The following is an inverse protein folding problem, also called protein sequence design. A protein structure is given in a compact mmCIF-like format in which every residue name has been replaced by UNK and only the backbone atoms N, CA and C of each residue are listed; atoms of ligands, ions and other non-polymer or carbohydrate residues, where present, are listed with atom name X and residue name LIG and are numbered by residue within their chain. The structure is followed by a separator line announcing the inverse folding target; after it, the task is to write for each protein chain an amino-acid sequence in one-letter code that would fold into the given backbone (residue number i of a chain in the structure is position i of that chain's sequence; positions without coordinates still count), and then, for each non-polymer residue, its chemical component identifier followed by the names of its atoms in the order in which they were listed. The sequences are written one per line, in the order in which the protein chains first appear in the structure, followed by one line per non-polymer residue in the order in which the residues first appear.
data_IF_150884908105
#
_entry.id   IF_150884908105
#
_cell.length_a   1.000
_cell.length_b   1.000
_cell.length_c   1.000
_cell.angle_alpha   90.00
_cell.angle_beta   90.00
_cell.angle_gamma   90.00
#
_symmetry.space_group_name_H-M   'P 1'
#
loop_
_entity.id
_entity.type
_entity.pdbx_description
1 polymer ?
#
# COMPACT_ATOMS: atom_id res chain seq x y z
N UNK A 1 13.04 -33.55 -5.64
CA UNK A 1 14.08 -32.99 -4.63
C UNK A 1 12.94 -32.37 -3.67
N UNK A 2 13.41 -32.44 -1.92
CA UNK A 2 12.73 -32.02 -1.27
C UNK A 2 13.21 -30.78 -0.91
N UNK A 3 12.66 -29.61 -2.01
CA UNK A 3 12.98 -28.13 -1.47
C UNK A 3 11.94 -27.60 -0.34
N UNK A 4 12.99 -27.70 1.24
CA UNK A 4 12.84 -27.26 1.60
C UNK A 4 12.87 -25.73 1.46
N UNK A 5 11.40 -25.30 1.45
CA UNK A 5 10.44 -23.73 1.38
C UNK A 5 11.63 -22.65 2.59
N UNK A 6 12.13 -21.97 2.47
CA UNK A 6 12.45 -21.42 3.20
C UNK A 6 11.76 -20.67 3.71
N UNK A 7 10.93 -20.60 4.60
CA UNK A 7 9.75 -19.31 5.18
C UNK A 7 10.55 -18.28 5.72
N UNK A 8 10.39 -17.07 5.07
CA UNK A 8 10.64 -15.48 5.93
C UNK A 8 9.94 -15.01 6.47
N UNK A 9 10.07 -15.26 7.29
CA UNK A 9 9.18 -14.41 8.06
C UNK A 9 9.56 -12.76 8.39
N UNK A 10 8.10 -11.96 8.02
CA UNK A 10 8.16 -10.43 7.77
C UNK A 10 8.46 -9.90 8.61
N UNK A 11 9.26 -9.04 8.34
CA UNK A 11 9.58 -8.34 10.03
C UNK A 11 8.58 -7.01 10.42
N UNK A 12 8.63 -7.02 11.91
CA UNK A 12 7.29 -6.23 12.81
C UNK A 12 8.21 -5.29 13.46
N UNK A 13 7.65 -4.60 12.86
CA UNK A 13 8.46 -2.95 14.12
C UNK A 13 7.65 -2.72 15.10
N UNK A 14 6.54 -2.89 14.75
CA UNK A 14 5.36 -2.69 16.24
C UNK A 14 4.73 -3.77 16.96
N UNK A 15 4.34 -3.97 18.34
CA UNK A 15 4.03 -4.82 18.70
C UNK A 15 3.28 -4.15 19.91
N UNK A 16 2.27 -5.08 20.33
CA UNK A 16 1.26 -5.09 21.66
C UNK A 16 1.96 -5.10 22.65
N UNK A 17 1.23 -4.14 24.09
CA UNK A 17 1.96 -3.60 25.25
C UNK A 17 3.35 -3.10 24.73
N UNK A 18 3.39 -2.79 23.55
CA UNK A 18 4.67 -1.43 23.09
C UNK A 18 4.22 -0.51 22.63
N UNK A 19 3.38 -0.64 21.93
CA UNK A 19 3.46 0.29 21.05
C UNK A 19 1.93 0.98 21.13
N UNK A 20 1.16 0.14 21.20
CA UNK A 20 -0.39 -0.08 21.21
C UNK A 20 -0.95 -1.24 21.84
N UNK A 21 -1.90 -1.44 22.79
CA UNK A 21 -2.42 -2.18 23.76
C UNK A 21 -3.81 -2.44 23.13
N UNK A 22 -4.10 -3.93 22.92
CA UNK A 22 -5.17 -4.67 22.92
C UNK A 22 -5.84 -5.26 23.42
N UNK A 23 -7.28 -5.12 23.65
CA UNK A 23 -8.26 -5.14 24.64
C UNK A 23 -9.18 -6.13 24.24
N UNK A 24 -9.27 -7.38 24.26
CA UNK A 24 -9.98 -8.51 23.48
C UNK A 24 -11.47 -8.47 23.79
N UNK A 25 -11.65 -8.40 25.29
CA UNK A 25 -13.02 -8.38 25.85
C UNK A 25 -13.49 -7.16 24.81
N UNK A 26 -13.48 -6.08 25.05
CA UNK A 26 -14.30 -4.52 24.81
C UNK A 26 -13.92 -4.47 23.11
N UNK A 27 -12.90 -5.62 22.71
CA UNK A 27 -12.58 -5.17 21.07
C UNK A 27 -11.99 -3.95 20.44
N UNK A 28 -10.93 -3.08 21.44
CA UNK A 28 -10.51 -2.45 21.02
C UNK A 28 -9.24 -1.99 21.05
N UNK A 29 -8.86 -1.39 20.17
CA UNK A 29 -7.30 -0.95 19.89
C UNK A 29 -6.51 0.16 20.15
N UNK A 30 -5.82 0.85 21.33
CA UNK A 30 -5.20 2.11 21.84
C UNK A 30 -3.97 2.57 21.55
N UNK A 31 -3.55 3.20 21.09
CA UNK A 31 -2.02 3.94 20.72
C UNK A 31 -1.90 4.10 21.70
N UNK A 32 -0.62 3.34 22.47
CA UNK A 32 0.21 4.57 23.94
C UNK A 32 0.46 5.89 23.67
N UNK A 33 0.21 6.21 24.32
CA UNK A 33 0.39 7.68 24.81
C UNK A 33 1.57 8.48 24.18
N UNK A 34 2.88 7.46 24.20
CA UNK A 34 4.09 8.16 24.11
C UNK A 34 4.03 7.85 22.45
N UNK A 35 3.86 6.46 21.94
CA UNK A 35 3.61 6.48 20.73
C UNK A 35 2.99 7.18 19.65
N UNK A 36 1.39 7.04 20.03
CA UNK A 36 0.94 8.51 19.65
C UNK A 36 1.23 9.81 19.75
N UNK A 37 1.78 10.47 20.47
CA UNK A 37 2.57 11.67 20.24
C UNK A 37 3.81 11.61 19.45
N UNK A 38 4.43 10.88 19.50
CA UNK A 38 5.63 10.47 18.00
C UNK A 38 5.12 10.23 16.97
N UNK A 39 3.78 9.80 16.56
CA UNK A 39 3.20 9.94 15.06
C UNK A 39 2.82 11.10 15.02
N UNK A 40 2.31 12.01 16.09
CA UNK A 40 1.92 13.48 16.08
C UNK A 40 2.35 14.42 15.54
N UNK A 41 3.54 14.20 16.61
CA UNK A 41 5.03 14.88 16.24
C UNK A 41 5.37 15.54 14.43
N UNK A 42 4.92 14.15 14.01
CA UNK A 42 6.12 14.19 12.49
C UNK A 42 4.86 14.09 11.76
N UNK A 43 4.73 14.86 10.50
CA UNK A 43 4.44 15.23 9.15
C UNK A 43 3.42 14.47 8.85
N UNK A 44 2.31 13.96 8.52
CA UNK A 44 1.60 12.51 7.47
C UNK A 44 2.65 12.08 6.59
N UNK A 45 2.91 11.47 6.57
CA UNK A 45 3.91 10.15 5.01
C UNK A 45 5.05 10.45 5.12
N UNK A 46 6.05 10.92 6.42
CA UNK A 46 7.07 11.38 6.38
C UNK A 46 7.71 9.88 7.63
N UNK A 47 8.77 9.33 7.44
CA UNK A 47 9.18 8.50 8.17
C UNK A 47 8.57 8.39 9.93
N UNK A 48 8.09 7.91 10.68
CA UNK A 48 7.40 7.86 11.68
C UNK A 48 6.57 8.33 12.18
N UNK A 49 5.91 9.13 11.16
CA UNK A 49 4.66 9.89 11.49
C UNK A 49 3.39 9.12 10.71
N UNK A 50 2.27 9.42 11.31
CA UNK A 50 0.65 8.54 10.59
C UNK A 50 1.13 8.31 8.87
N UNK A 51 0.91 7.51 8.78
CA UNK A 51 0.46 7.25 7.17
C UNK A 51 -0.18 8.34 6.43
N UNK A 52 -0.16 8.37 5.31
CA UNK A 52 -0.92 9.33 4.38
C UNK A 52 -2.18 8.45 4.53
N UNK A 53 -3.17 8.55 3.33
CA UNK A 53 -4.34 8.04 2.97
C UNK A 53 -4.14 7.80 1.53
N UNK A 54 -3.47 6.54 1.30
CA UNK A 54 -3.44 6.43 -0.16
C UNK A 54 -4.51 5.12 -1.02
N UNK A 55 -4.63 5.61 -2.72
CA UNK A 55 -5.60 4.44 -3.11
C UNK A 55 -5.85 3.29 -2.43
N UNK A 56 -4.25 2.74 -1.80
CA UNK A 56 -4.85 1.14 -1.06
C UNK A 56 -5.24 1.42 0.65
N UNK A 57 -5.72 2.50 0.95
CA UNK A 57 -5.55 2.79 2.24
C UNK A 57 -7.24 3.12 1.85
N UNK A 58 -7.61 3.68 1.16
CA UNK A 58 -9.07 3.94 0.68
C UNK A 58 -9.92 3.06 0.67
N UNK A 59 -9.95 1.55 0.32
CA UNK A 59 -10.47 0.65 0.32
C UNK A 59 -10.64 0.24 1.94
N UNK A 60 -10.08 0.06 2.69
CA UNK A 60 -10.15 -0.34 4.44
C UNK A 60 -11.28 0.83 4.84
N UNK A 61 -10.92 2.57 4.69
CA UNK A 61 -11.38 3.28 5.14
C UNK A 61 -13.16 3.34 4.46
N UNK A 62 -13.26 3.24 3.58
CA UNK A 62 -14.92 3.03 2.91
C UNK A 62 -15.22 1.87 3.00
N UNK A 63 -14.77 0.69 3.73
CA UNK A 63 -14.93 -0.43 4.02
C UNK A 63 -15.81 -1.22 2.58
N UNK A 64 -14.95 -1.53 1.57
CA UNK A 64 -15.55 -1.51 0.37
C UNK A 64 -15.62 -3.15 -0.30
N UNK A 65 -14.75 -4.07 0.67
CA UNK A 65 -14.79 -5.67 0.52
C UNK A 65 -15.40 -5.92 2.04
N UNK A 66 -15.66 -7.09 2.33
CA UNK A 66 -15.87 -8.03 3.62
C UNK A 66 -14.47 -8.14 4.10
N UNK A 67 -13.48 -7.56 3.65
CA UNK A 67 -12.17 -8.00 4.00
C UNK A 67 -11.41 -6.57 4.98
N UNK A 68 -11.97 -5.25 4.37
CA UNK A 68 -12.13 -4.31 5.23
C UNK A 68 -13.18 -3.65 6.34
N UNK A 69 -12.32 -3.16 7.34
CA UNK A 69 -12.48 -2.77 8.46
C UNK A 69 -12.09 -1.55 8.78
N UNK A 70 -12.72 -0.70 10.27
CA UNK A 70 -12.04 0.60 10.56
C UNK A 70 -11.07 0.17 10.95
N UNK A 71 -11.16 -1.08 11.84
CA UNK A 71 -9.40 -1.91 12.45
C UNK A 71 -8.27 -1.85 11.41
N UNK A 72 -8.69 -2.36 10.04
CA UNK A 72 -7.60 -2.63 9.50
C UNK A 72 -7.24 -0.66 8.72
N UNK A 73 -8.11 -0.02 8.71
CA UNK A 73 -7.85 1.51 8.23
C UNK A 73 -6.92 1.86 9.23
N UNK A 74 -7.37 1.94 10.54
CA UNK A 74 -6.47 2.27 11.59
C UNK A 74 -5.41 1.83 11.93
N UNK A 75 -5.37 0.56 11.50
CA UNK A 75 -3.61 0.12 11.79
C UNK A 75 -2.92 0.29 9.97
N UNK A 76 -3.34 0.49 9.23
CA UNK A 76 -2.79 0.94 8.05
C UNK A 76 -2.20 2.40 8.29
N UNK A 77 -3.19 3.44 8.51
CA UNK A 77 -2.93 4.87 9.35
C UNK A 77 -1.76 4.91 10.31
N UNK A 78 -1.73 3.91 10.80
CA UNK A 78 -0.82 4.15 12.44
C UNK A 78 0.53 3.38 11.96
N UNK A 79 0.55 2.66 10.69
CA UNK A 79 1.64 2.08 10.57
C UNK A 79 1.95 0.89 11.40
N UNK A 80 0.83 0.57 12.10
CA UNK A 80 0.77 -1.26 12.36
C UNK A 80 0.45 -2.48 11.79
N UNK A 81 -0.06 -1.91 10.51
CA UNK A 81 -0.77 -2.72 9.65
C UNK A 81 -0.21 -4.21 9.34
N UNK A 82 -0.82 -5.45 9.30
CA UNK A 82 -0.14 -6.85 9.02
C UNK A 82 0.68 -6.68 7.85
N UNK A 83 1.99 -6.77 8.21
CA UNK A 83 2.52 -7.19 6.81
C UNK A 83 2.38 -8.42 5.50
N UNK A 84 2.95 -8.14 4.67
CA UNK A 84 2.32 -9.19 3.42
C UNK A 84 2.96 -10.40 3.71
N UNK A 85 1.97 -11.09 4.02
CA UNK A 85 2.18 -12.66 4.34
C UNK A 85 3.12 -13.62 3.39
N UNK A 86 2.19 -13.40 2.22
CA UNK A 86 2.77 -14.54 1.06
C UNK A 86 2.85 -13.19 -0.20
N UNK A 87 3.90 -13.06 -0.65
CA UNK A 87 4.16 -12.05 -1.98
C UNK A 87 4.63 -12.25 -3.03
N UNK A 88 3.60 -13.64 -3.39
CA UNK A 88 3.56 -14.47 -4.86
C UNK A 88 2.89 -13.14 -5.91
N UNK A 89 1.67 -12.53 -5.77
CA UNK A 89 0.75 -11.93 -5.97
C UNK A 89 1.36 -10.27 -6.21
N UNK A 90 2.11 -9.62 -5.76
CA UNK A 90 3.08 -8.48 -5.48
C UNK A 90 4.07 -8.98 -6.51
N UNK A 91 4.58 -9.98 -6.10
CA UNK A 91 5.86 -10.26 -6.80
C UNK A 91 5.77 -10.34 -8.52
N UNK A 92 4.33 -10.95 -8.87
CA UNK A 92 4.09 -11.34 -10.40
C UNK A 92 3.32 -9.96 -10.44
N UNK A 93 2.96 -8.95 -10.03
CA UNK A 93 2.53 -7.84 -10.19
C UNK A 93 3.55 -7.02 -10.92
N UNK A 94 5.23 -6.81 -9.94
CA UNK A 94 6.10 -6.30 -9.86
C UNK A 94 6.70 -7.01 -11.16
N UNK A 95 7.00 -8.06 -11.95
CA UNK A 95 7.63 -8.37 -12.90
C UNK A 95 6.32 -8.46 -14.01
N UNK A 96 5.48 -8.07 -14.26
CA UNK A 96 4.47 -8.14 -15.52
C UNK A 96 4.20 -6.67 -15.97
N UNK A 97 4.12 -5.62 -14.56
CA UNK A 97 3.64 -4.20 -15.00
C UNK A 97 4.71 -3.19 -15.92
N UNK A 98 6.15 -3.58 -16.12
CA UNK A 98 6.64 -3.11 -17.24
C UNK A 98 6.70 -3.56 -18.40
N UNK A 99 6.47 -4.78 -18.58
CA UNK A 99 5.83 -5.77 -19.87
C UNK A 99 5.01 -5.35 -20.33
N UNK A 100 3.48 -4.82 -19.44
CA UNK A 100 2.51 -4.46 -19.74
C UNK A 100 2.41 -2.88 -20.28
N UNK A 101 3.51 -2.34 -19.59
CA UNK A 101 3.44 -1.03 -20.25
C UNK A 101 3.70 -0.32 -21.23
N UNK A 102 5.11 -1.63 -21.91
CA UNK A 102 6.04 -1.79 -23.44
C UNK A 102 4.56 -1.94 -24.38
N UNK A 103 4.00 -3.07 -23.96
CA UNK A 103 2.99 -3.21 -24.65
C UNK A 103 1.94 -2.08 -25.58
N UNK A 104 1.51 -1.33 -24.03
CA UNK A 104 0.85 -0.54 -24.57
C UNK A 104 1.17 0.58 -25.06
N UNK A 105 2.51 1.28 -24.66
CA UNK A 105 3.46 2.14 -25.55
C UNK A 105 3.68 2.12 -26.45
N UNK A 106 4.02 0.84 -27.17
CA UNK A 106 4.11 0.18 -28.78
C UNK A 106 2.32 0.44 -29.41
N UNK A 107 1.33 -0.21 -28.74
CA UNK A 107 0.26 -0.63 -29.15
C UNK A 107 -0.39 0.78 -29.73
N UNK A 108 -0.02 1.89 -29.03
CA UNK A 108 -1.05 2.99 -29.27
C UNK A 108 0.00 4.22 -29.58
N UNK A 109 1.07 4.20 -29.69
CA UNK A 109 1.94 4.90 -30.10
C UNK A 109 2.52 6.12 -29.31
N UNK A 110 2.44 6.26 -27.77
CA UNK A 110 2.71 7.34 -26.49
C UNK A 110 3.73 6.69 -25.83
N UNK A 111 4.33 7.91 -25.16
CA UNK A 111 5.51 7.07 -24.01
C UNK A 111 4.16 8.01 -22.53
N UNK A 112 4.47 6.68 -21.30
CA UNK A 112 3.90 6.60 -20.20
C UNK A 112 4.80 6.85 -19.58
N UNK A 113 4.76 8.55 -18.91
CA UNK A 113 5.65 8.82 -17.45
C UNK A 113 5.64 7.70 -16.82
N UNK A 114 6.95 7.20 -16.20
CA UNK A 114 7.17 6.40 -14.74
C UNK A 114 7.50 7.33 -13.65
N UNK A 115 7.35 6.45 -12.42
CA UNK A 115 7.59 6.90 -11.30
C UNK A 115 8.41 6.06 -10.65
N UNK A 116 9.74 6.43 -10.48
CA UNK A 116 10.66 5.57 -10.06
C UNK A 116 10.24 5.04 -8.50
N UNK A 117 9.78 4.35 -7.41
CA UNK A 117 9.20 4.36 -6.15
C UNK A 117 10.26 5.01 -5.20
N UNK A 118 12.03 5.06 -5.56
CA UNK A 118 12.60 5.36 -4.55
C UNK A 118 13.15 7.19 -4.35
N UNK A 119 12.93 7.58 -5.87
CA UNK A 119 13.24 8.82 -6.18
C UNK A 119 12.06 9.87 -5.55
N UNK A 120 10.36 9.02 -5.33
CA UNK A 120 9.35 9.95 -4.85
C UNK A 120 9.17 9.53 -3.74
N UNK A 121 9.59 8.55 -2.34
CA UNK A 121 9.21 8.30 -1.44
C UNK A 121 8.26 7.17 -0.79
N UNK A 122 7.70 6.51 -2.93
CA UNK A 122 6.39 6.22 -2.80
C UNK A 122 5.09 7.11 -2.29
N UNK A 123 5.40 8.17 -3.24
CA UNK A 123 4.52 9.48 -2.56
C UNK A 123 4.49 10.71 -3.85
N UNK A 124 3.76 10.54 -4.62
CA UNK A 124 4.02 11.48 -5.91
C UNK A 124 3.54 12.77 -5.13
N UNK A 125 2.29 12.40 -4.75
CA UNK A 125 1.27 13.75 -4.15
C UNK A 125 1.86 14.74 -2.86
N UNK A 126 3.29 14.26 -2.48
CA UNK A 126 3.80 14.86 -1.30
C UNK A 126 3.20 15.74 -0.61
N UNK A 127 3.32 17.09 -1.48
CA UNK A 127 2.50 18.09 -1.21
C UNK A 127 0.82 17.97 -0.54
N UNK A 128 0.58 17.13 -0.84
CA UNK A 128 -0.85 16.97 -0.26
C UNK A 128 -0.73 16.15 1.25
N UNK A 129 -1.21 16.94 2.41
CA UNK A 129 -0.87 16.85 3.87
C UNK A 129 -1.84 15.28 4.41
N UNK A 130 -2.78 15.27 3.51
CA UNK A 130 -4.13 13.70 4.10
C UNK A 130 -3.60 12.70 2.83
N UNK A 131 -3.51 13.20 1.64
CA UNK A 131 -3.74 11.56 0.35
C UNK A 131 -2.39 11.76 0.11
N UNK A 132 -1.98 10.80 -0.12
CA UNK A 132 -0.67 10.35 -0.51
C UNK A 132 -0.62 9.19 -1.78
N UNK A 133 0.46 8.88 -2.29
CA UNK A 133 0.27 7.42 -3.64
C UNK A 133 1.50 7.85 -4.64
N UNK A 134 1.59 6.45 -5.12
CA UNK A 134 2.28 6.97 -6.30
C UNK A 134 1.52 6.32 -7.78
N UNK A 135 1.26 6.49 -8.79
CA UNK A 135 0.63 5.69 -9.67
C UNK A 135 1.46 5.56 -10.58
N UNK A 136 1.08 4.25 -11.37
CA UNK A 136 1.77 3.45 -11.74
C UNK A 136 2.51 3.82 -13.55
N UNK A 137 1.77 5.14 -13.39
CA UNK A 137 2.04 5.72 -14.98
C UNK A 137 1.01 7.44 -14.61
N UNK A 138 1.83 8.28 -15.93
CA UNK A 138 1.27 9.49 -16.34
C UNK A 138 1.08 9.54 -18.24
N UNK A 139 0.02 10.22 -17.97
CA UNK A 139 0.15 10.94 -19.49
C UNK A 139 -0.18 12.24 -19.89
N UNK A 140 0.78 12.74 -19.61
CA UNK A 140 0.49 14.10 -19.54
C UNK A 140 0.01 15.14 -20.33
N UNK A 141 0.03 14.61 -21.75
CA UNK A 141 -0.75 15.32 -22.85
C UNK A 141 -1.87 15.12 -22.23
N UNK A 142 -2.35 13.90 -21.97
CA UNK A 142 -3.86 13.39 -21.93
C UNK A 142 -4.41 13.99 -20.41
N UNK A 143 -3.48 14.44 -19.45
CA UNK A 143 -3.81 14.75 -18.04
C UNK A 143 -4.58 13.30 -17.27
N UNK A 144 -3.59 12.18 -17.57
CA UNK A 144 -4.58 11.11 -17.41
C UNK A 144 -3.50 9.97 -16.49
N UNK A 145 -3.91 9.82 -15.28
CA UNK A 145 -3.36 8.91 -14.52
C UNK A 145 -3.42 7.45 -15.29
N UNK A 146 -2.28 6.70 -14.79
CA UNK A 146 -2.52 5.04 -14.84
C UNK A 146 -2.30 4.32 -13.99
N UNK A 147 -3.35 3.56 -13.77
CA UNK A 147 -3.41 1.98 -12.39
C UNK A 147 -3.23 0.85 -13.54
N UNK A 148 -2.42 0.11 -12.93
CA UNK A 148 -2.44 -1.23 -13.81
C UNK A 148 -2.63 -2.12 -12.52
N UNK A 149 -3.66 -3.28 -12.87
CA UNK A 149 -3.69 -4.50 -12.11
C UNK A 149 -4.01 -5.94 -12.60
N UNK A 150 -2.56 -6.43 -12.03
CA UNK A 150 -2.70 -7.73 -12.43
C UNK A 150 -3.34 -8.60 -11.77
N UNK A 151 -3.89 -9.71 -12.12
CA UNK A 151 -5.29 -10.47 -11.91
C UNK A 151 -4.80 -11.91 -12.34
N UNK A 152 -5.03 -12.77 -10.99
CA UNK A 152 -5.38 -14.34 -11.82
C UNK A 152 -6.03 -14.54 -13.00
N UNK A 153 -5.58 -15.34 -14.72
CA UNK A 153 -5.94 -15.40 -15.73
C UNK A 153 -7.31 -15.90 -15.36
N UNK A 154 -7.84 -16.45 -14.25
CA UNK A 154 -9.39 -17.43 -14.49
C UNK A 154 -10.77 -15.81 -13.80
N UNK A 155 -10.12 -14.68 -13.58
CA UNK A 155 -10.91 -13.43 -13.56
C UNK A 155 -10.85 -12.97 -14.26
N UNK A 156 -10.66 -13.55 -15.96
CA UNK A 156 -10.97 -13.12 -17.30
C UNK A 156 -11.97 -12.69 -17.66
N UNK A 157 -12.91 -13.30 -17.40
CA UNK A 157 -14.98 -13.22 -17.62
C UNK A 157 -15.17 -12.06 -16.71
N UNK A 158 -14.94 -11.66 -15.57
CA UNK A 158 -15.35 -10.87 -14.83
C UNK A 158 -14.88 -9.64 -14.72
N UNK A 159 -13.69 -9.01 -15.79
CA UNK A 159 -13.66 -7.89 -16.34
C UNK A 159 -13.38 -7.37 -17.46
#
# INVERSE_FOLDING_TARGET
MNTKKEIKIPNRHHYNNKHYTINYQNKTIKLNDDYHQKLLAIKPGEFGGFRKITGSALGDILKLTPFNSEFAAFARVANFSMPILDRKYVNAGIALEPKIINKIEQKYNFKIERFEGSKYNFDYFKENELFGGLPDGYLKDQNLIIEIKTVGAKKFDLW
#
